data_IF_017357139845
#
_entry.id   IF_017357139845
#
_cell.length_a   1.000
_cell.length_b   1.000
_cell.length_c   1.000
_cell.angle_alpha   90.00
_cell.angle_beta   90.00
_cell.angle_gamma   90.00
#
_symmetry.space_group_name_H-M   'P 1'
#
loop_
_entity.id
_entity.type
_entity.pdbx_description
1 polymer ?
#
# COMPACT_ATOMS: atom_id res chain seq x y z
N UNK A 1 -6.50 20.77 4.60
CA UNK A 1 -6.07 19.59 4.31
C UNK A 1 -6.35 19.59 2.81
N UNK A 2 -5.54 19.15 1.69
CA UNK A 2 -5.72 19.01 0.67
C UNK A 2 -5.32 17.48 0.60
N UNK A 3 -6.98 16.56 -0.01
CA UNK A 3 -6.54 15.40 0.29
C UNK A 3 -6.26 15.13 -1.34
N UNK A 4 -4.81 14.89 -1.72
CA UNK A 4 -4.36 14.45 -3.18
C UNK A 4 -4.81 13.32 -3.61
N UNK A 5 -5.49 12.62 -4.83
CA UNK A 5 -5.94 11.81 -5.29
C UNK A 5 -5.17 10.58 -5.82
N UNK A 6 -3.60 10.75 -4.97
CA UNK A 6 -3.17 9.75 -4.59
C UNK A 6 -2.55 8.94 -3.36
N UNK A 7 -3.17 9.22 -2.19
CA UNK A 7 -4.22 8.91 -0.98
C UNK A 7 -4.52 8.28 -0.68
N UNK A 8 -5.71 7.64 -1.66
CA UNK A 8 -6.72 7.12 -1.79
C UNK A 8 -6.28 5.84 -1.08
N UNK A 9 -4.98 5.30 -1.48
CA UNK A 9 -4.78 3.86 -0.92
C UNK A 9 -4.56 3.70 -0.05
N UNK A 10 -4.57 4.56 1.19
CA UNK A 10 -4.30 4.77 2.78
C UNK A 10 -5.34 3.98 3.49
N UNK A 11 -5.75 3.02 4.09
CA UNK A 11 -6.71 2.04 4.55
C UNK A 11 -7.14 1.10 3.90
N UNK A 12 -6.64 0.42 2.22
CA UNK A 12 -7.10 0.12 1.45
C UNK A 12 -6.44 -1.32 1.78
N UNK A 13 -6.96 -2.24 1.87
CA UNK A 13 -6.56 -3.81 1.66
C UNK A 13 -5.72 -3.95 0.33
N UNK A 14 -4.53 -4.42 0.64
CA UNK A 14 -3.39 -4.76 -0.24
C UNK A 14 -2.81 -6.40 -0.60
N UNK A 15 -3.31 -6.74 -1.54
CA UNK A 15 -2.54 -8.71 -1.50
C UNK A 15 -1.03 -8.27 -2.05
N UNK A 16 -0.39 -8.82 -1.02
CA UNK A 16 1.33 -8.79 -1.46
C UNK A 16 1.57 -10.11 -2.25
N UNK A 17 2.79 -9.90 -3.13
CA UNK A 17 3.21 -10.96 -3.77
C UNK A 17 4.64 -11.92 -2.87
N UNK A 18 4.07 -13.24 -2.74
CA UNK A 18 4.57 -14.10 -1.51
C UNK A 18 4.41 -13.74 -0.02
N UNK A 19 3.23 -13.05 -0.18
CA UNK A 19 2.66 -13.26 1.14
C UNK A 19 1.24 -13.52 1.42
N UNK A 20 1.42 -14.55 2.49
CA UNK A 20 -0.14 -15.72 2.33
C UNK A 20 -1.05 -15.23 2.63
N UNK A 21 -1.37 -13.96 3.45
CA UNK A 21 -2.51 -12.88 3.73
C UNK A 21 -2.25 -11.48 2.63
N UNK A 22 -3.79 -10.50 3.43
CA UNK A 22 -3.94 -9.40 3.05
C UNK A 22 -3.07 -8.34 4.11
N UNK A 23 -2.47 -7.47 3.91
CA UNK A 23 -2.15 -6.49 4.30
C UNK A 23 -2.95 -5.20 4.13
N UNK A 24 -2.64 -4.14 4.38
CA UNK A 24 -3.34 -3.08 5.16
C UNK A 24 -2.55 -1.33 4.44
N UNK A 25 -2.62 -0.78 3.91
CA UNK A 25 -1.89 0.77 3.87
C UNK A 25 -2.04 0.82 4.56
N UNK A 26 -1.09 1.84 5.58
CA UNK A 26 -1.09 2.17 6.82
C UNK A 26 -0.35 4.12 6.34
N UNK A 27 0.16 4.01 5.40
CA UNK A 27 0.91 5.49 5.07
C UNK A 27 1.80 5.48 3.72
N UNK A 28 1.79 6.89 2.67
CA UNK A 28 2.50 6.68 1.46
C UNK A 28 3.14 7.51 2.09
N UNK A 29 4.42 7.87 1.75
CA UNK A 29 5.68 8.59 1.93
C UNK A 29 6.21 8.83 0.48
N UNK A 30 5.49 9.72 -0.49
CA UNK A 30 5.82 10.57 -1.58
C UNK A 30 7.33 11.53 -1.54
N UNK A 31 7.79 11.66 -0.88
CA UNK A 31 9.45 11.90 -0.89
C UNK A 31 10.53 11.08 -0.41
N UNK A 32 9.99 10.29 -0.18
CA UNK A 32 10.99 8.95 0.12
C UNK A 32 10.60 7.87 -0.72
N UNK A 33 9.83 7.68 -1.29
CA UNK A 33 9.28 6.51 -2.29
C UNK A 33 8.80 5.75 -2.19
N UNK A 34 7.96 6.09 -0.74
CA UNK A 34 8.02 4.55 -0.05
C UNK A 34 5.93 4.46 0.61
N UNK A 35 5.65 2.92 0.19
CA UNK A 35 4.70 2.64 1.28
C UNK A 35 4.58 1.91 1.83
N UNK A 36 3.65 2.03 3.23
CA UNK A 36 3.67 1.26 4.61
C UNK A 36 2.77 -0.01 4.42
N UNK A 37 2.69 -1.34 4.50
CA UNK A 37 1.98 -2.08 4.41
C UNK A 37 1.79 -2.74 5.83
N UNK A 38 0.71 -2.90 6.57
CA UNK A 38 0.66 -3.62 8.08
C UNK A 38 0.35 -4.75 7.93
N UNK A 39 1.01 -5.87 8.40
CA UNK A 39 0.20 -6.99 8.00
C UNK A 39 0.07 -7.59 9.94
N UNK A 40 -1.34 -9.07 9.58
CA UNK A 40 -1.36 -8.86 10.74
C UNK A 40 0.18 -9.61 11.74
N UNK A 41 -0.28 -9.15 12.85
CA UNK A 41 0.89 -9.48 14.33
C UNK A 41 1.41 -7.90 14.32
N UNK A 42 0.96 -7.39 13.97
CA UNK A 42 1.55 -5.53 13.85
C UNK A 42 2.67 -6.12 13.15
N UNK A 43 3.20 -6.24 12.34
CA UNK A 43 4.37 -6.16 11.05
C UNK A 43 3.78 -5.53 10.32
N UNK A 44 4.56 -4.49 9.80
CA UNK A 44 4.75 -2.95 9.64
C UNK A 44 6.25 -3.10 8.15
N UNK A 45 5.83 -3.50 6.93
CA UNK A 45 6.52 -3.25 6.37
C UNK A 45 6.80 -2.06 5.20
N UNK A 46 8.00 -2.25 4.97
CA UNK A 46 7.75 -0.87 3.62
C UNK A 46 8.17 -1.31 2.40
N UNK A 47 7.47 -0.88 1.43
CA UNK A 47 7.71 -0.95 0.07
C UNK A 47 8.16 0.12 -0.97
N UNK A 48 9.08 0.20 -2.27
CA UNK A 48 8.87 1.04 -2.81
C UNK A 48 7.99 1.83 -3.89
N UNK A 49 7.22 2.89 -3.69
CA UNK A 49 6.40 3.65 -4.32
C UNK A 49 6.41 4.78 -5.32
N UNK A 50 6.42 4.31 -6.36
CA UNK A 50 5.04 4.27 -7.18
C UNK A 50 5.41 2.47 -7.68
N UNK A 51 6.84 1.72 -7.67
CA UNK A 51 7.67 0.77 -8.28
C UNK A 51 6.50 -0.98 -8.29
N UNK A 52 5.76 -0.95 -6.62
CA UNK A 52 5.46 -1.95 -6.10
C UNK A 52 4.31 -2.19 -6.81
N UNK A 53 3.58 -0.89 -6.94
CA UNK A 53 2.42 -1.00 -6.66
C UNK A 53 2.57 -1.22 -8.98
N UNK A 54 3.23 -0.48 -9.54
CA UNK A 54 3.46 -0.56 -10.91
C UNK A 54 3.79 -1.95 -11.24
N UNK A 55 4.68 -2.49 -10.48
CA UNK A 55 4.96 -4.18 -10.63
C UNK A 55 4.52 -4.73 -10.32
N UNK A 56 3.09 -4.50 -9.62
CA UNK A 56 1.75 -5.75 -9.23
C UNK A 56 2.71 -6.24 -8.09
N UNK A 57 3.79 -6.14 -7.16
CA UNK A 57 4.19 -6.46 -6.20
C UNK A 57 3.16 -6.38 -5.06
N UNK A 58 2.46 -5.17 -4.87
CA UNK A 58 1.36 -4.34 -3.88
C UNK A 58 0.20 -4.62 -5.00
N UNK A 59 -0.94 -5.19 -5.03
CA UNK A 59 -2.30 -5.29 -5.40
C UNK A 59 -3.29 -4.82 -4.66
N UNK A 60 -3.51 -3.54 -4.95
CA UNK A 60 -4.51 -2.69 -3.74
C UNK A 60 -6.00 -3.54 -4.40
N UNK A 61 -7.26 -4.29 -3.19
CA UNK A 61 -8.24 -4.06 -3.66
C UNK A 61 -9.04 -3.43 -3.58
N UNK A 62 -8.88 -2.41 -4.58
CA UNK A 62 -9.80 -0.95 -4.54
C UNK A 62 -10.21 -1.28 -5.90
N UNK A 63 -11.69 -1.28 -5.84
CA UNK A 63 -12.54 -1.06 -7.02
C UNK A 63 -12.59 0.36 -7.16
N UNK A 64 -12.25 1.08 -7.71
CA UNK A 64 -12.80 2.21 -8.40
C UNK A 64 -14.06 2.02 -9.34
N UNK A 65 -14.55 2.74 -8.22
CA UNK A 65 -16.15 2.87 -8.60
C UNK A 65 -16.31 4.60 -9.24
#
# INVERSE_FOLDING_TARGET
>A
MAWSNETYLIGEKVKVENEKGFGVITRIDTERGLIYVLFRRMREEAFPYPEAIDQHILKPEVHKK
#
